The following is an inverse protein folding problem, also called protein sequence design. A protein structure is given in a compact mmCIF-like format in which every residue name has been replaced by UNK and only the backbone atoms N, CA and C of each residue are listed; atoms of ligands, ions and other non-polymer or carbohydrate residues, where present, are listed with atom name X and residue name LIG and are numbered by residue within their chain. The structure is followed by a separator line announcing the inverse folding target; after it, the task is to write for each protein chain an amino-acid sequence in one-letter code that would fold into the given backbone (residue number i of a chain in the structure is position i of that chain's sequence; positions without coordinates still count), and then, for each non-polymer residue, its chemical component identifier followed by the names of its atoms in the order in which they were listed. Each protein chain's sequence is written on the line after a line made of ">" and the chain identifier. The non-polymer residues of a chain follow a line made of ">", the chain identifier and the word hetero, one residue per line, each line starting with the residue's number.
data_IF_601335848431
#
_entry.id   IF_601335848431
#
_cell.length_a   1.000
_cell.length_b   1.000
_cell.length_c   1.000
_cell.angle_alpha   90.00
_cell.angle_beta   90.00
_cell.angle_gamma   90.00
#
_symmetry.space_group_name_H-M   'P 1'
#
loop_
_entity.id
_entity.type
_entity.pdbx_description
1 polymer ?
#
# COMPACT_ATOMS: atom_id res chain seq x y z
N UNK A 1 -17.44 -16.54 21.28
CA UNK A 1 -15.92 -15.87 20.83
C UNK A 1 -16.29 -14.47 20.62
N UNK A 2 -17.62 -13.25 20.89
CA UNK A 2 -18.00 -11.84 20.72
C UNK A 2 -17.42 -10.78 21.83
N UNK A 3 -17.63 -11.95 22.98
CA UNK A 3 -17.14 -11.07 24.76
C UNK A 3 -15.89 -10.55 24.77
N UNK A 4 -14.63 -10.91 23.94
CA UNK A 4 -13.31 -10.56 23.89
C UNK A 4 -12.95 -9.32 23.18
N UNK A 5 -14.02 -8.40 22.11
CA UNK A 5 -13.67 -7.23 21.84
C UNK A 5 -13.74 -5.80 22.01
N UNK A 6 -14.02 -5.61 23.38
CA UNK A 6 -14.50 -4.09 23.72
C UNK A 6 -13.87 -3.37 23.64
N UNK A 7 -14.14 -2.06 23.48
CA UNK A 7 -13.39 -0.78 22.69
C UNK A 7 -12.07 -0.16 23.74
N UNK A 8 -12.34 -0.76 24.75
CA UNK A 8 -11.15 -0.65 25.75
C UNK A 8 -9.70 -1.58 25.61
N UNK A 9 -10.17 -2.35 24.89
CA UNK A 9 -9.34 -3.74 24.51
C UNK A 9 -8.92 -3.16 23.10
N UNK A 10 -9.15 -2.53 22.35
CA UNK A 10 -9.36 -1.90 20.89
C UNK A 10 -8.18 -0.64 21.31
N UNK A 11 -8.58 -0.10 22.07
CA UNK A 11 -7.69 1.05 22.38
C UNK A 11 -6.59 0.66 22.90
N UNK A 12 -6.40 -0.25 23.41
CA UNK A 12 -4.66 -0.57 24.49
C UNK A 12 -4.36 -1.16 23.63
N UNK A 13 -4.66 -1.96 22.63
CA UNK A 13 -3.91 -2.62 21.19
C UNK A 13 -3.35 -1.74 20.38
N UNK A 14 -4.27 -0.02 19.92
CA UNK A 14 -4.02 0.93 19.31
C UNK A 14 -3.01 1.61 19.97
N UNK A 15 -2.63 1.98 21.27
CA UNK A 15 -1.81 2.91 22.20
C UNK A 15 -0.54 1.89 22.51
N UNK A 16 -0.74 0.69 22.42
CA UNK A 16 0.38 -0.13 22.33
C UNK A 16 0.95 0.13 20.82
N UNK A 17 0.66 0.02 19.86
CA UNK A 17 1.04 0.23 18.55
C UNK A 17 1.79 1.51 18.48
N UNK A 18 0.92 2.43 18.38
CA UNK A 18 1.29 4.19 18.50
C UNK A 18 2.77 4.11 19.23
N UNK A 19 3.18 3.68 20.63
CA UNK A 19 3.90 3.60 21.36
C UNK A 19 5.30 3.04 20.67
N UNK A 20 4.80 1.76 20.25
CA UNK A 20 5.76 1.41 19.32
C UNK A 20 6.24 1.87 18.34
N UNK A 21 5.49 2.59 17.17
CA UNK A 21 5.51 3.13 16.40
C UNK A 21 6.28 4.66 16.88
N UNK A 22 6.18 5.03 17.95
CA UNK A 22 7.16 6.30 18.57
C UNK A 22 8.19 6.33 18.76
N UNK A 23 8.46 4.88 19.64
CA UNK A 23 9.97 4.65 19.85
C UNK A 23 10.89 4.28 18.58
N UNK A 24 10.20 3.61 17.80
CA UNK A 24 10.59 3.30 16.28
C UNK A 24 11.57 4.43 16.12
N UNK A 25 10.67 5.76 15.40
CA UNK A 25 10.35 7.09 14.87
C UNK A 25 11.49 7.87 16.17
N UNK A 26 11.85 7.78 16.97
CA UNK A 26 12.49 8.11 17.91
C UNK A 26 14.19 8.11 18.13
N UNK A 27 14.40 6.21 17.87
CA UNK A 27 15.27 6.07 17.80
C UNK A 27 15.70 5.86 16.27
N UNK A 28 15.15 6.04 14.99
CA UNK A 28 15.21 6.40 13.68
C UNK A 28 15.39 7.59 13.43
N UNK A 29 14.97 8.54 14.18
CA UNK A 29 14.87 10.57 13.59
C UNK A 29 16.14 11.10 14.15
N UNK A 30 17.19 10.77 13.91
CA UNK A 30 18.37 11.77 14.10
C UNK A 30 18.76 12.80 13.09
N UNK A 31 19.05 13.80 13.68
CA UNK A 31 19.18 15.12 12.36
C UNK A 31 19.76 15.12 11.78
N UNK A 32 18.92 14.99 10.38
CA UNK A 32 19.65 14.64 8.91
C UNK A 32 19.39 16.39 8.26
N UNK A 33 20.27 16.53 7.27
CA UNK A 33 20.18 17.40 6.19
C UNK A 33 18.87 16.65 4.95
N UNK A 34 18.34 17.95 4.07
CA UNK A 34 17.54 17.24 3.16
C UNK A 34 18.30 16.09 2.07
N UNK A 35 19.23 15.68 1.82
CA UNK A 35 19.57 14.70 1.37
C UNK A 35 19.41 13.51 2.06
N UNK A 36 19.55 13.62 3.31
CA UNK A 36 19.18 12.37 4.36
C UNK A 36 17.85 12.13 4.64
N UNK A 37 16.92 13.21 4.41
CA UNK A 37 15.76 13.74 4.66
C UNK A 37 14.62 12.81 3.73
N UNK A 38 15.24 13.17 2.00
CA UNK A 38 14.40 12.96 1.17
C UNK A 38 15.08 11.79 0.47
N UNK A 39 16.03 11.38 0.76
CA UNK A 39 16.81 9.77 -0.09
C UNK A 39 17.53 9.09 0.70
N UNK A 40 17.47 9.18 2.52
CA UNK A 40 18.59 8.49 3.46
C UNK A 40 19.73 8.40 3.30
N UNK A 41 20.66 9.29 2.01
CA UNK A 41 21.38 9.40 1.87
C UNK A 41 22.05 8.36 0.66
N UNK A 42 20.99 7.77 0.20
CA UNK A 42 21.34 6.45 -0.64
C UNK A 42 21.50 4.99 -0.04
N UNK A 43 21.39 4.94 1.48
CA UNK A 43 22.16 3.69 2.17
C UNK A 43 20.92 2.63 2.15
N UNK A 44 19.31 2.90 2.15
CA UNK A 44 18.32 2.50 2.34
C UNK A 44 18.64 0.76 2.44
N UNK A 45 18.71 -0.55 3.04
CA UNK A 45 18.60 -1.45 2.64
C UNK A 45 17.58 -2.30 1.65
N UNK A 46 17.74 -2.62 0.07
CA UNK A 46 16.72 -2.81 -0.42
C UNK A 46 15.45 -3.78 0.05
N UNK A 47 15.91 -4.78 0.65
CA UNK A 47 15.04 -5.87 1.48
C UNK A 47 13.94 -5.12 2.36
N UNK A 48 14.46 -4.01 3.05
CA UNK A 48 13.41 -3.38 3.89
C UNK A 48 12.74 -2.10 3.48
N UNK A 49 13.32 -1.77 1.98
CA UNK A 49 12.18 -1.11 1.08
C UNK A 49 11.48 -1.84 0.67
N UNK A 50 11.49 -3.11 0.50
CA UNK A 50 10.87 -4.09 -0.51
C UNK A 50 9.61 -4.80 0.37
N UNK A 51 9.82 -4.33 1.50
CA UNK A 51 9.19 -5.29 2.99
C UNK A 51 8.13 -4.21 3.32
N UNK A 52 8.59 -2.38 3.16
CA UNK A 52 7.93 -1.46 3.41
C UNK A 52 6.88 -0.96 2.33
N UNK A 53 7.44 -1.17 0.71
CA UNK A 53 6.40 -0.82 -0.14
C UNK A 53 5.39 -2.05 -0.29
N UNK A 54 5.52 -3.24 0.13
CA UNK A 54 4.60 -3.88 0.16
C UNK A 54 3.29 -3.66 1.23
N UNK A 55 3.33 -2.78 1.92
CA UNK A 55 2.65 -2.12 3.08
C UNK A 55 2.21 -0.69 2.57
N UNK A 56 3.34 -0.02 1.54
CA UNK A 56 2.39 1.26 1.57
C UNK A 56 1.66 1.36 -0.11
N UNK A 57 1.84 0.06 -0.61
CA UNK A 57 1.60 -0.10 -2.53
C UNK A 57 0.19 -1.03 -1.81
N UNK A 58 -0.17 -1.73 -0.36
CA UNK A 58 -1.21 -1.93 -0.18
C UNK A 58 -1.82 -1.18 1.13
N UNK A 59 -3.55 -1.53 1.42
CA UNK A 59 -3.92 -0.10 2.19
C UNK A 59 -5.03 -1.36 3.04
N UNK A 60 -5.36 -0.81 3.85
CA UNK A 60 -6.79 -1.22 4.60
C UNK A 60 -8.10 -1.29 3.53
N UNK A 61 -8.28 -0.39 2.60
CA UNK A 61 -8.90 -0.89 1.72
C UNK A 61 -9.18 -1.83 0.88
N UNK A 62 -8.14 -2.17 0.25
CA UNK A 62 -7.18 -3.73 -0.27
C UNK A 62 -7.82 -4.76 0.70
N UNK A 63 -7.42 -4.59 1.85
CA UNK A 63 -7.47 -5.69 2.73
C UNK A 63 -8.89 -6.01 3.16
N UNK A 64 -9.83 -4.88 2.53
CA UNK A 64 -11.09 -4.87 2.95
C UNK A 64 -12.04 -5.77 1.80
N UNK A 65 -11.32 -5.07 0.51
CA UNK A 65 -12.60 -4.56 -0.22
C UNK A 65 -11.86 -6.04 -1.15
N UNK A 66 -11.04 -6.71 -1.72
CA UNK A 66 -10.11 -7.71 -2.40
C UNK A 66 -11.38 -8.90 -1.77
N UNK A 67 -11.36 -9.57 -0.71
CA UNK A 67 -12.22 -10.27 -0.37
C UNK A 67 -13.65 -10.19 -0.41
N UNK A 68 -14.11 -9.13 -0.22
CA UNK A 68 -15.49 -8.61 -0.04
C UNK A 68 -16.02 -8.29 -1.97
N UNK A 69 -15.02 -8.22 -2.80
CA UNK A 69 -15.67 -8.41 -4.22
C UNK A 69 -15.97 -9.82 -4.66
N UNK A 70 -14.65 -10.79 -3.86
CA UNK A 70 -14.95 -11.91 -5.30
C UNK A 70 -16.20 -12.97 -4.71
N UNK A 71 -16.76 -12.47 -3.67
CA UNK A 71 -18.60 -12.97 -4.00
C UNK A 71 -19.61 -12.00 -4.52
N UNK A 72 -18.67 -10.73 -4.60
CA UNK A 72 -20.42 -9.74 -4.45
C UNK A 72 -20.56 -9.79 -6.45
N UNK A 73 -20.04 -10.61 -7.38
CA UNK A 73 -20.37 -10.35 -8.70
C UNK A 73 -20.39 -9.47 -9.58
N UNK A 74 -19.95 -8.82 -10.67
CA UNK A 74 -20.05 -7.66 -11.60
C UNK A 74 -18.14 -7.67 -11.68
N UNK A 75 -17.58 -6.38 -11.38
CA UNK A 75 -16.50 -6.06 -11.85
C UNK A 75 -15.46 -6.99 -10.59
N UNK A 76 -14.23 -7.59 -11.15
CA UNK A 76 -13.36 -7.99 -10.11
C UNK A 76 -14.06 -9.43 -9.55
N UNK A 77 -15.19 -9.67 -10.13
CA UNK A 77 -15.99 -11.13 -9.58
C UNK A 77 -14.95 -12.10 -9.48
N UNK A 78 -15.15 -13.44 -8.47
CA UNK A 78 -14.53 -14.98 -8.45
C UNK A 78 -12.96 -14.36 -8.28
N UNK A 79 -12.09 -14.94 -9.03
CA UNK A 79 -10.58 -14.88 -8.80
C UNK A 79 -10.34 -13.60 -9.83
N UNK A 80 -10.98 -13.11 -10.59
CA UNK A 80 -10.89 -12.68 -11.69
C UNK A 80 -9.63 -11.21 -11.86
N UNK A 81 -9.86 -10.97 -10.33
CA UNK A 81 -8.72 -9.78 -10.27
C UNK A 81 -6.84 -10.16 -10.04
N UNK A 82 -6.37 -11.75 -9.89
CA UNK A 82 -5.71 -12.29 -10.39
C UNK A 82 -4.94 -11.76 -11.99
N UNK A 83 -5.60 -11.86 -12.97
CA UNK A 83 -5.43 -11.30 -14.42
C UNK A 83 -4.59 -10.00 -13.95
N UNK A 84 -5.16 -8.87 -13.43
CA UNK A 84 -4.55 -7.51 -13.20
C UNK A 84 -2.96 -7.57 -12.32
N UNK A 85 -3.16 -9.04 -11.67
CA UNK A 85 -2.08 -9.33 -11.03
C UNK A 85 -0.90 -10.30 -11.71
N UNK A 86 -0.84 -10.18 -13.09
CA UNK A 86 -0.49 -11.16 -13.89
C UNK A 86 0.31 -9.74 -14.85
N UNK A 87 -0.85 -8.83 -14.99
CA UNK A 87 -0.31 -7.28 -15.52
C UNK A 87 0.52 -6.71 -14.47
N UNK A 88 0.51 -7.03 -13.35
CA UNK A 88 1.65 -5.84 -12.48
C UNK A 88 2.76 -6.35 -12.45
N UNK A 89 2.77 -7.80 -12.95
CA UNK A 89 4.78 -8.49 -13.74
C UNK A 89 4.79 -7.62 -14.19
N UNK A 90 4.50 -7.54 -15.66
CA UNK A 90 4.56 -6.80 -16.76
C UNK A 90 5.21 -4.97 -16.83
N UNK A 91 4.36 -4.51 -15.53
CA UNK A 91 4.48 -3.34 -15.47
C UNK A 91 5.60 -3.39 -14.39
N UNK A 92 5.91 -3.89 -13.57
CA UNK A 92 7.18 -4.01 -12.60
C UNK A 92 8.44 -4.32 -13.65
N UNK A 93 8.30 -5.00 -14.57
CA UNK A 93 9.40 -5.55 -15.36
C UNK A 93 9.83 -3.95 -15.97
N UNK A 94 8.90 -3.54 -16.70
CA UNK A 94 8.98 -2.06 -17.61
C UNK A 94 9.60 -0.87 -16.32
N UNK A 95 9.22 -1.11 -15.05
CA UNK A 95 9.60 -0.48 -13.89
C UNK A 95 11.29 -0.43 -13.55
N UNK A 96 11.32 -1.57 -13.33
CA UNK A 96 13.05 -2.40 -13.52
C UNK A 96 13.86 -1.98 -14.76
N UNK A 97 13.27 -2.13 -15.49
CA UNK A 97 14.31 -2.50 -16.71
C UNK A 97 14.01 -1.08 -17.38
N UNK A 98 13.56 0.22 -17.41
CA UNK A 98 13.31 1.21 -17.88
C UNK A 98 13.20 2.65 -17.27
N UNK A 99 12.55 2.54 -16.19
CA UNK A 99 12.01 3.57 -15.85
C UNK A 99 13.08 4.00 -14.60
N UNK A 100 13.58 2.81 -13.44
CA UNK A 100 14.73 3.13 -12.67
C UNK A 100 15.94 3.29 -13.20
N UNK A 101 16.60 2.75 -14.27
CA UNK A 101 17.70 3.16 -14.94
C UNK A 101 17.25 4.52 -15.40
N UNK A 102 16.61 5.34 -16.25
CA UNK A 102 16.62 6.52 -16.58
C UNK A 102 16.66 7.81 -15.35
N UNK A 103 15.82 7.19 -14.25
CA UNK A 103 15.66 8.01 -12.82
C UNK A 103 17.12 8.04 -12.54
N UNK A 104 17.79 6.68 -12.37
CA UNK A 104 19.28 6.71 -11.61
C UNK A 104 20.08 7.69 -12.41
N UNK A 105 20.10 7.37 -13.62
CA UNK A 105 21.19 8.50 -14.82
C UNK A 105 21.24 9.63 -14.52
N UNK A 106 19.61 10.42 -14.22
CA UNK A 106 19.48 11.83 -13.75
C UNK A 106 19.80 12.27 -12.69
N UNK A 107 20.02 11.19 -11.83
CA UNK A 107 20.15 11.49 -10.44
C UNK A 107 19.39 12.34 -9.77
N UNK A 108 18.14 12.31 -9.94
CA UNK A 108 16.62 13.20 -9.51
C UNK A 108 16.10 12.80 -8.41
N UNK A 109 15.79 13.72 -7.60
CA UNK A 109 15.04 14.11 -6.17
C UNK A 109 13.48 13.74 -6.32
N UNK A 110 13.32 14.36 -7.48
CA UNK A 110 11.84 14.21 -7.88
C UNK A 110 12.14 13.69 -9.61
N UNK A 111 10.80 12.68 -9.67
CA UNK A 111 10.94 12.21 -10.91
C UNK A 111 10.16 13.42 -11.85
N UNK A 112 9.90 14.42 -11.16
CA UNK A 112 9.02 15.60 -12.14
C UNK A 112 9.56 16.53 -12.89
N UNK A 113 10.95 16.45 -12.06
CA UNK A 113 11.88 17.10 -12.64
C UNK A 113 12.44 16.50 -13.83
N UNK A 114 12.33 15.15 -14.39
CA UNK A 114 12.23 14.30 -15.70
C UNK A 114 11.50 15.39 -16.49
N UNK A 115 10.39 16.01 -16.37
CA UNK A 115 9.19 16.96 -17.04
C UNK A 115 9.84 18.11 -17.41
N UNK A 116 10.85 18.56 -16.39
CA UNK A 116 11.05 20.30 -16.47
C UNK A 116 12.51 19.94 -17.64
N UNK A 117 13.10 19.22 -18.11
CA UNK A 117 14.18 18.52 -18.50
C UNK A 117 13.48 18.23 -20.21
N UNK A 118 12.68 17.42 -20.20
CA UNK A 118 12.34 17.03 -21.36
C UNK A 118 10.89 17.78 -22.13
N UNK A 119 10.07 18.70 -21.07
CA UNK A 119 9.26 19.54 -21.85
C UNK A 119 9.23 20.82 -21.42
N UNK A 120 9.91 21.06 -20.36
CA UNK A 120 9.70 22.71 -19.68
C UNK A 120 9.39 22.78 -18.62
N UNK A 121 9.38 24.03 -17.82
CA UNK A 121 9.17 24.15 -16.16
C UNK A 121 7.27 24.17 -16.43
N UNK A 122 6.63 24.16 -17.38
CA UNK A 122 5.33 24.36 -17.16
C UNK A 122 4.90 22.84 -16.64
N UNK A 123 5.09 22.26 -17.87
CA UNK A 123 4.88 20.52 -17.82
C UNK A 123 5.28 19.79 -16.28
N UNK A 124 6.43 20.12 -15.81
CA UNK A 124 6.70 20.02 -14.56
C UNK A 124 5.89 20.44 -13.59
N UNK A 125 5.38 21.99 -13.38
CA UNK A 125 4.60 22.24 -12.70
C UNK A 125 3.18 21.41 -12.33
N UNK A 126 3.05 21.31 -13.91
CA UNK A 126 1.13 20.56 -13.51
C UNK A 126 1.81 18.94 -13.14
N UNK A 127 2.16 18.60 -13.62
CA UNK A 127 2.65 17.08 -12.87
C UNK A 127 2.70 16.94 -11.66
N UNK A 128 3.76 17.77 -11.18
CA UNK A 128 3.63 17.88 -9.38
C UNK A 128 2.56 17.86 -9.02
N UNK A 129 1.73 19.40 -9.78
CA UNK A 129 0.40 19.79 -8.96
C UNK A 129 -0.40 18.65 -9.16
N UNK A 130 -0.33 18.19 -9.94
CA UNK A 130 -1.53 16.17 -10.08
C UNK A 130 -1.17 15.60 -9.47
N UNK A 131 0.04 14.98 -9.31
CA UNK A 131 0.16 14.65 -7.90
C UNK A 131 0.16 14.70 -6.76
N UNK A 132 0.45 16.14 -5.88
CA UNK A 132 -0.36 16.40 -4.97
C UNK A 132 -1.52 16.20 -4.95
N UNK A 133 -2.54 16.82 -5.88
CA UNK A 133 -3.42 16.79 -5.61
C UNK A 133 -4.43 15.25 -5.54
N UNK A 134 -3.92 14.05 -6.57
CA UNK A 134 -4.28 12.84 -6.47
C UNK A 134 -3.69 11.92 -4.88
N UNK A 135 -2.51 12.84 -4.35
CA UNK A 135 -1.97 12.24 -3.66
C UNK A 135 -3.02 12.44 -1.88
N UNK A 136 -3.15 13.99 -2.15
CA UNK A 136 -4.58 14.80 -0.66
C UNK A 136 -5.69 13.57 -0.57
N UNK A 137 -6.36 13.56 -1.86
CA UNK A 137 -7.71 12.41 -2.01
C UNK A 137 -7.55 11.32 -1.76
N UNK A 138 -6.13 10.45 -2.58
CA UNK A 138 -6.37 9.21 -2.24
C UNK A 138 -5.81 8.85 -0.70
N UNK A 139 -5.34 10.32 -0.21
CA UNK A 139 -4.95 9.95 1.14
C UNK A 139 -6.23 10.47 2.58
N UNK A 140 -7.10 11.51 1.76
CA UNK A 140 -8.27 11.16 2.56
C UNK A 140 -9.21 10.25 2.60
N UNK A 141 -9.00 9.85 1.37
CA UNK A 141 -10.43 8.19 1.18
C UNK A 141 -9.47 7.02 2.52
N UNK A 142 -8.44 7.07 2.08
CA UNK A 142 -7.86 5.75 3.30
C UNK A 142 -7.94 6.58 4.80
N UNK A 143 -7.98 7.71 5.06
CA UNK A 143 -7.94 7.99 6.58
C UNK A 143 -9.86 7.72 6.67
N UNK A 144 -10.65 8.19 5.68
CA UNK A 144 -12.28 7.86 5.85
C UNK A 144 -12.50 6.66 6.40
N UNK A 145 -11.74 5.40 5.25
CA UNK A 145 -12.20 4.21 6.07
C UNK A 145 -11.68 3.49 7.50
N UNK A 146 -10.74 4.32 7.60
CA UNK A 146 -9.49 4.17 9.00
C UNK A 146 -10.84 4.29 9.89
N UNK A 147 -11.12 6.29 9.84
CA UNK A 147 -11.95 6.40 10.92
C UNK A 147 -13.24 5.63 11.13
N UNK A 148 -13.96 5.47 9.86
CA UNK A 148 -15.39 4.55 10.28
C UNK A 148 -15.31 3.29 10.86
N UNK A 149 -13.68 2.58 10.55
CA UNK A 149 -14.05 1.39 11.13
C UNK A 149 -13.62 1.50 13.08
N UNK A 150 -13.19 2.75 12.88
CA UNK A 150 -12.69 3.21 14.56
C UNK A 150 -13.95 3.52 15.55
N UNK A 151 -14.83 4.37 14.01
CA UNK A 151 -16.25 4.89 14.80
C UNK A 151 -16.72 3.85 15.25
N UNK A 152 -17.34 2.72 14.28
CA UNK A 152 -17.08 1.59 14.34
C UNK A 152 -17.91 0.64 15.69
N UNK A 153 -15.85 0.37 16.15
CA UNK A 153 -15.29 -0.68 16.67
C UNK A 153 -15.29 0.45 18.76
N UNK A 154 -14.69 1.49 18.15
CA UNK A 154 -14.18 2.13 19.03
C UNK A 154 -14.98 3.20 19.85
N UNK A 155 -14.92 4.00 18.90
CA UNK A 155 -15.88 5.65 19.74
C UNK A 155 -16.89 5.75 19.92
N UNK A 156 -17.47 4.90 18.84
CA UNK A 156 -19.36 5.00 18.42
C UNK A 156 -20.22 4.31 19.60
N UNK A 157 -19.43 3.10 20.25
CA UNK A 157 -19.57 2.61 21.33
C UNK A 157 -19.99 3.59 22.67
N UNK A 158 -18.87 4.64 23.06
CA UNK A 158 -18.53 5.27 23.65
C UNK A 158 -19.95 6.95 23.59
N UNK A 159 -20.52 7.26 22.48
CA UNK A 159 -20.71 8.22 22.05
C UNK A 159 -20.36 9.12 21.35
N UNK A 160 -19.23 9.07 21.45
CA UNK A 160 -18.37 9.95 20.26
C UNK A 160 -19.06 10.49 19.14
N UNK A 161 -19.18 11.18 18.87
CA UNK A 161 -19.14 11.84 17.25
C UNK A 161 -18.15 11.20 16.11
N UNK A 162 -18.79 11.34 14.79
CA UNK A 162 -17.65 11.18 13.90
C UNK A 162 -16.78 11.87 13.58
N UNK A 163 -17.37 13.18 13.43
CA UNK A 163 -16.12 14.46 13.45
C UNK A 163 -15.37 14.49 14.28
N UNK A 164 -15.16 13.86 15.73
CA UNK A 164 -14.27 14.08 17.04
C UNK A 164 -13.57 13.00 16.32
N UNK A 165 -13.94 11.43 15.63
CA UNK A 165 -13.10 10.18 16.07
C UNK A 165 -12.32 10.86 14.27
N UNK A 166 -12.71 11.14 13.63
CA UNK A 166 -11.48 11.59 12.54
C UNK A 166 -10.47 13.17 12.77
N UNK A 167 -11.51 14.13 13.78
CA UNK A 167 -10.04 15.46 14.35
C UNK A 167 -8.95 14.02 15.31
N UNK A 168 -9.40 13.02 16.10
CA UNK A 168 -8.46 12.42 16.67
C UNK A 168 -7.24 11.45 16.02
N UNK A 169 -7.82 10.77 14.86
CA UNK A 169 -7.27 10.40 13.87
C UNK A 169 -6.00 11.11 13.38
N UNK A 170 -6.53 12.05 12.67
CA UNK A 170 -5.92 12.95 12.09
C UNK A 170 -4.41 13.44 13.40
N UNK A 171 -4.99 14.01 14.33
CA UNK A 171 -3.69 14.05 15.35
C UNK A 171 -3.02 13.22 16.08
N UNK A 172 -3.29 12.39 15.91
CA UNK A 172 -2.44 10.80 16.13
C UNK A 172 -1.73 10.39 15.60
N UNK A 173 -2.06 10.53 13.62
CA UNK A 173 -1.17 10.35 13.02
C UNK A 173 0.08 11.56 12.56
N UNK A 174 -0.50 12.99 12.98
CA UNK A 174 0.43 13.76 12.75
C UNK A 174 1.73 13.92 13.94
N UNK A 175 0.94 13.22 14.94
CA UNK A 175 2.07 13.22 16.32
C UNK A 175 3.04 12.35 15.94
N UNK A 176 3.13 10.96 15.49
CA UNK A 176 3.99 10.15 14.98
C UNK A 176 5.09 10.80 13.56
N UNK A 177 4.14 10.89 12.75
CA UNK A 177 4.65 11.44 11.23
C UNK A 177 5.46 12.73 11.19
N UNK A 178 5.19 13.74 12.09
CA UNK A 178 5.37 15.38 11.98
C UNK A 178 7.01 15.38 11.66
N UNK A 179 7.67 14.22 12.71
CA UNK A 179 9.08 14.36 12.90
C UNK A 179 9.79 13.26 12.06
N UNK A 180 9.39 12.48 11.35
CA UNK A 180 10.03 11.43 10.28
C UNK A 180 10.23 11.61 9.02
N UNK A 181 12.02 11.31 8.91
CA UNK A 181 12.15 11.96 7.26
C UNK A 181 12.04 10.32 6.95
N UNK A 182 12.29 10.00 5.22
CA UNK A 182 12.36 8.67 4.60
C UNK A 182 13.32 7.98 5.60
N UNK A 183 14.47 7.64 6.03
CA UNK A 183 14.86 7.05 6.73
C UNK A 183 13.66 6.38 8.44
N UNK A 184 13.08 7.37 8.85
CA UNK A 184 11.99 6.71 9.66
C UNK A 184 10.84 5.88 8.88
N UNK A 185 10.17 6.84 7.96
CA UNK A 185 9.60 6.23 6.89
C UNK A 185 9.66 4.49 6.57
N UNK A 186 11.35 3.91 5.83
CA UNK A 186 11.14 2.26 5.51
C UNK A 186 10.98 2.27 6.79
N UNK A 187 11.63 2.15 8.20
CA UNK A 187 11.60 0.98 9.21
C UNK A 187 9.83 1.20 9.39
N UNK A 188 9.37 2.06 9.67
CA UNK A 188 7.83 2.35 10.40
C UNK A 188 6.88 1.42 9.00
N UNK A 189 7.25 1.34 7.94
CA UNK A 189 6.78 1.14 6.89
C UNK A 189 6.83 -0.97 6.88
N UNK A 190 8.46 -1.28 7.24
CA UNK A 190 8.75 -1.94 7.27
C UNK A 190 7.89 -3.36 8.12
N UNK A 191 7.80 -1.94 9.70
CA UNK A 191 7.18 -3.01 10.78
C UNK A 191 5.26 -3.26 10.75
N UNK A 192 5.08 -1.60 10.14
CA UNK A 192 3.33 -1.82 9.23
C UNK A 192 3.06 -3.43 8.15
N UNK A 193 4.24 -3.18 7.09
CA UNK A 193 3.79 -4.28 6.46
C UNK A 193 3.91 -5.72 7.30
N UNK A 194 4.61 -6.02 7.66
CA UNK A 194 4.69 -7.43 8.87
C UNK A 194 3.67 -7.35 9.44
N UNK A 195 3.15 -6.57 10.61
CA UNK A 195 1.74 -6.74 11.07
C UNK A 195 0.35 -7.14 10.28
N UNK A 196 0.70 -6.26 9.10
CA UNK A 196 -0.52 -6.63 8.42
C UNK A 196 -0.73 -8.04 7.98
N UNK A 197 0.63 -8.56 7.39
CA UNK A 197 0.98 -9.79 6.77
C UNK A 197 0.53 -11.12 7.63
N UNK A 198 0.92 -10.84 8.74
CA UNK A 198 0.54 -11.90 10.71
C UNK A 198 -0.80 -11.41 10.54
N UNK A 199 -1.35 -10.74 10.32
CA UNK A 199 -2.89 -9.94 10.61
C UNK A 199 -3.57 -10.81 9.54
N UNK A 200 -3.06 -10.89 8.08
CA UNK A 200 -3.16 -11.95 7.31
C UNK A 200 -3.43 -13.62 7.35
N UNK A 201 -2.16 -13.70 7.57
CA UNK A 201 -2.02 -15.14 7.60
C UNK A 201 -3.10 -15.66 9.39
N UNK A 202 -3.03 -14.86 10.76
CA UNK A 202 -3.33 -15.13 11.38
C UNK A 202 -5.13 -15.22 11.15
N UNK A 203 -5.39 -14.35 10.43
CA UNK A 203 -6.79 -14.50 9.73
C UNK A 203 -7.12 -15.47 9.23
N UNK A 204 -6.70 -16.31 8.27
CA UNK A 204 -7.13 -17.34 7.12
C UNK A 204 -6.96 -18.57 8.24
N UNK A 205 -5.85 -18.76 9.16
CA UNK A 205 -5.72 -19.50 10.17
C UNK A 205 -7.33 -19.90 11.35
N UNK A 206 -7.47 -18.15 11.38
CA UNK A 206 -8.43 -18.45 12.25
C UNK A 206 -10.36 -18.90 11.68
N UNK A 207 -10.12 -17.99 10.41
CA UNK A 207 -11.30 -18.67 9.74
C UNK A 207 -11.24 -20.35 9.30
N UNK A 208 -9.86 -20.92 9.20
CA UNK A 208 -9.85 -22.57 9.05
C UNK A 208 -10.30 -23.09 10.19
N UNK A 209 -9.73 -22.74 11.36
CA UNK A 209 -10.40 -23.30 12.49
C UNK A 209 -11.62 -22.77 12.88
N UNK A 210 -12.37 -21.94 12.64
CA UNK A 210 -14.02 -21.64 12.93
C UNK A 210 -14.96 -22.68 11.13
N UNK A 211 -14.09 -22.69 10.76
CA UNK A 211 -14.80 -23.94 9.79
C UNK A 211 -14.02 -25.47 10.20
N UNK A 212 -13.22 -25.21 11.00
CA UNK A 212 -12.83 -27.03 11.61
C UNK A 212 -12.40 -27.62 10.61
N UNK A 213 -11.10 -26.79 9.70
CA UNK A 213 -10.36 -27.38 8.53
C UNK A 213 -9.09 -26.64 9.05
N UNK A 214 -7.94 -27.20 8.45
CA UNK A 214 -6.44 -26.77 7.74
C UNK A 214 -6.51 -26.05 7.13
N UNK A 215 -4.99 -25.66 6.70
CA UNK A 215 -5.11 -24.47 5.36
C UNK A 215 -5.06 -25.83 4.06
N UNK A 216 -4.76 -26.87 4.25
CA UNK A 216 -5.00 -28.00 2.93
C UNK A 216 -6.34 -27.96 2.16
N UNK A 217 -7.35 -28.35 3.81
CA UNK A 217 -8.75 -27.98 3.45
C UNK A 217 -9.34 -26.97 3.28
N UNK A 218 -8.84 -25.91 3.81
CA UNK A 218 -9.21 -24.25 3.04
C UNK A 218 -8.49 -24.38 1.21
N UNK A 219 -7.50 -24.80 1.37
CA UNK A 219 -7.73 -24.67 -0.33
C UNK A 219 -7.95 -25.56 -1.16
N UNK A 220 -8.95 -26.96 -1.04
CA UNK A 220 -9.71 -27.73 -1.57
C UNK A 220 -10.85 -26.92 -1.40
N UNK A 221 -11.11 -26.54 -0.34
CA UNK A 221 -12.85 -25.71 -0.65
C UNK A 221 -12.75 -24.18 -1.64
N UNK A 222 -11.62 -23.59 -1.77
CA UNK A 222 -11.39 -23.01 -2.60
C UNK A 222 -11.61 -23.58 -4.23
N UNK A 223 -10.53 -24.64 -4.05
CA UNK A 223 -10.39 -25.34 -5.53
C UNK A 223 -11.99 -25.56 -6.24
N UNK A 224 -12.56 -26.08 -5.05
CA UNK A 224 -13.79 -26.95 -5.20
C UNK A 224 -15.25 -25.51 -5.70
N UNK A 225 -14.52 -24.31 -5.07
CA UNK A 225 -15.78 -23.43 -5.09
C UNK A 225 -15.62 -22.45 -7.00
N UNK A 226 -17.40 -22.14 -7.43
CA UNK A 226 -17.32 -21.38 -8.31
C UNK A 226 -16.66 -20.05 -8.46
N UNK A 227 -16.20 -19.93 -7.30
CA UNK A 227 -15.04 -18.04 -7.02
C UNK A 227 -13.83 -18.89 -7.83
N UNK A 228 -13.56 -19.70 -7.95
CA UNK A 228 -12.25 -19.84 -8.10
C UNK A 228 -11.45 -19.55 -9.41
N UNK A 229 -12.63 -19.18 -10.51
CA UNK A 229 -12.51 -19.12 -12.02
C UNK A 229 -11.64 -17.25 -11.93
N UNK A 230 -10.64 -17.76 -12.63
CA UNK A 230 -9.24 -16.85 -13.23
C UNK A 230 -9.46 -15.70 -14.21
N UNK A 231 -9.42 -16.73 -15.08
CA UNK A 231 -9.62 -16.33 -16.43
C UNK A 231 -10.86 -16.18 -17.07
N UNK A 232 -10.74 -14.90 -17.69
CA UNK A 232 -12.06 -14.78 -18.35
C UNK A 232 -12.09 -14.05 -19.36
N UNK A 233 -11.96 -15.01 -20.73
CA UNK A 233 -11.82 -14.51 -22.09
C UNK A 233 -13.09 -14.02 -23.20
N UNK A 234 -14.28 -14.77 -22.97
CA UNK A 234 -15.31 -13.88 -23.45
C UNK A 234 -15.89 -12.88 -22.84
N UNK A 235 -16.91 -12.15 -23.85
CA UNK A 235 -17.44 -11.07 -23.78
C UNK A 235 -16.63 -9.62 -24.38
N UNK A 236 -15.41 -9.81 -24.89
CA UNK A 236 -14.75 -9.07 -25.44
C UNK A 236 -14.34 -8.15 -24.41
N UNK A 237 -14.14 -6.71 -25.31
CA UNK A 237 -14.14 -5.49 -24.42
C UNK A 237 -15.33 -4.95 -23.63
N UNK A 238 -16.31 -5.71 -23.92
CA UNK A 238 -17.67 -5.33 -22.91
C UNK A 238 -17.79 -6.04 -21.39
N UNK A 239 -16.82 -7.22 -21.45
CA UNK A 239 -16.51 -7.75 -20.34
C UNK A 239 -15.60 -6.80 -19.15
N UNK A 240 -15.83 -6.78 -18.02
CA UNK A 240 -15.32 -5.91 -16.85
C UNK A 240 -14.26 -6.72 -16.80
N UNK A 241 -14.43 -7.96 -16.95
CA UNK A 241 -13.61 -9.22 -16.35
C UNK A 241 -12.73 -9.58 -17.04
N UNK A 242 -12.68 -9.02 -18.27
CA UNK A 242 -11.73 -9.69 -19.84
C UNK A 242 -10.37 -9.22 -19.06
N UNK A 243 -9.77 -10.61 -19.83
CA UNK A 243 -8.29 -11.08 -19.27
C UNK A 243 -7.43 -9.88 -19.71
N UNK A 244 -7.51 -9.85 -21.56
CA UNK A 244 -6.79 -8.75 -22.06
C UNK A 244 -6.56 -6.99 -21.45
N UNK A 245 -8.01 -6.75 -20.96
CA UNK A 245 -8.49 -5.38 -20.28
C UNK A 245 -7.79 -5.69 -18.77
N UNK A 246 -8.01 -6.58 -18.34
CA UNK A 246 -7.29 -6.34 -16.72
C UNK A 246 -6.03 -6.28 -16.70
N UNK A 247 -5.58 -7.78 -17.80
CA UNK A 247 -3.91 -7.37 -17.51
C UNK A 247 -3.13 -6.41 -18.25
N UNK A 248 -3.83 -5.40 -19.28
CA UNK A 248 -3.19 -4.45 -19.92
C UNK A 248 -3.30 -3.12 -18.93
N UNK A 249 -4.43 -3.24 -17.99
CA UNK A 249 -5.15 -2.22 -17.37
C UNK A 249 -3.95 -2.75 -16.06
N UNK A 250 -3.55 -3.35 -15.42
CA UNK A 250 -3.23 -3.93 -14.04
C UNK A 250 -1.56 -3.42 -14.85
N UNK A 251 -0.94 -3.84 -15.98
CA UNK A 251 0.55 -3.28 -16.48
C UNK A 251 0.72 -1.72 -16.35
N UNK A 252 -0.50 -1.23 -16.59
CA UNK A 252 -0.66 0.27 -17.03
C UNK A 252 -0.86 1.19 -15.32
N UNK A 253 -1.39 0.38 -14.51
CA UNK A 253 -1.41 0.41 -12.75
C UNK A 253 -0.30 0.39 -12.50
N UNK A 254 0.42 -0.45 -11.99
CA UNK A 254 1.51 -0.66 -11.55
C UNK A 254 2.79 0.45 -12.49
N UNK A 255 3.02 0.99 -13.15
CA UNK A 255 3.48 1.87 -14.27
C UNK A 255 3.08 3.08 -13.69
N UNK A 256 2.06 3.46 -13.32
CA UNK A 256 1.35 4.90 -12.68
C UNK A 256 1.67 4.79 -11.26
N UNK A 257 1.12 3.86 -10.59
CA UNK A 257 0.94 3.93 -8.82
C UNK A 257 2.48 3.48 -8.01
N UNK A 258 3.92 3.36 -9.43
CA UNK A 258 4.43 2.58 -8.74
C UNK A 258 5.66 3.46 -9.58
N UNK A 259 6.18 3.59 -10.85
CA UNK A 259 6.86 3.90 -12.06
C UNK A 259 6.80 6.13 -11.72
N UNK A 260 5.81 6.01 -11.55
CA UNK A 260 5.28 7.38 -12.17
C UNK A 260 4.23 8.25 -11.05
N UNK A 261 4.52 7.77 -9.55
CA UNK A 261 4.22 8.12 -8.35
C UNK A 261 4.98 8.45 -7.88
N UNK A 262 5.65 9.67 -7.13
CA UNK A 262 7.06 10.18 -6.54
C UNK A 262 7.04 9.94 -5.32
N UNK A 263 6.14 9.64 -4.56
CA UNK A 263 6.10 9.08 -3.26
C UNK A 263 6.71 7.15 -2.80
N UNK A 264 6.29 6.36 -4.13
CA UNK A 264 6.63 4.88 -4.58
C UNK A 264 8.09 5.13 -5.31
N UNK A 265 8.19 5.67 -5.88
CA UNK A 265 9.56 6.30 -6.67
C UNK A 265 10.47 6.19 -6.21
N UNK A 266 10.40 7.45 -5.28
CA UNK A 266 11.43 7.97 -4.18
C UNK A 266 12.13 7.11 -3.33
N UNK A 267 10.91 6.13 -2.94
CA UNK A 267 11.93 4.86 -2.02
C UNK A 267 12.64 3.91 -2.58
N UNK A 268 12.56 3.56 -4.12
CA UNK A 268 13.35 3.12 -5.09
C UNK A 268 14.11 3.67 -5.26
N UNK A 269 14.52 5.15 -4.81
CA UNK A 269 15.88 5.94 -5.95
C UNK A 269 16.52 5.92 -4.01
N UNK A 270 15.78 5.56 -2.87
CA UNK A 270 16.96 5.67 -1.82
C UNK A 270 17.50 4.57 -1.63
N UNK A 271 17.32 3.54 -2.42
CA UNK A 271 18.25 2.21 -2.68
C UNK A 271 19.98 2.62 -2.92
N UNK A 272 20.72 2.13 -2.55
CA UNK A 272 22.09 2.47 -3.01
C UNK A 272 22.59 2.22 -4.61
N UNK A 273 22.07 1.63 -4.97
CA UNK A 273 22.59 1.36 -6.65
C UNK A 273 21.28 0.81 -7.17
N UNK A 274 21.76 1.13 -8.34
CA UNK A 274 20.41 0.30 -9.31
C UNK A 274 20.16 -0.93 -9.04
N UNK A 275 20.86 -1.95 -9.02
CA UNK A 275 20.92 -3.44 -8.83
C UNK A 275 20.32 -3.39 -7.40
N UNK A 276 20.25 -3.10 -6.54
CA UNK A 276 19.38 -3.11 -5.54
C UNK A 276 18.15 -2.44 -5.70
N UNK A 277 18.04 -1.54 -6.10
CA UNK A 277 16.61 -0.60 -6.65
C UNK A 277 15.68 -1.73 -7.41
N UNK A 278 16.71 -2.23 -8.33
CA UNK A 278 16.27 -3.40 -9.17
C UNK A 278 15.47 -4.87 -8.74
N UNK A 279 16.73 -5.45 -7.57
CA UNK A 279 16.07 -6.14 -6.95
C UNK A 279 14.89 -5.88 -5.58
N UNK A 280 14.77 -4.60 -5.70
CA UNK A 280 13.67 -4.35 -4.57
C UNK A 280 12.43 -4.53 -5.50
N UNK A 281 11.99 -3.83 -6.78
CA UNK A 281 11.08 -4.19 -7.89
C UNK A 281 10.75 -5.69 -8.05
N UNK A 282 11.53 -6.23 -8.74
CA UNK A 282 11.78 -7.83 -8.62
C UNK A 282 10.61 -8.76 -7.80
#
# INVERSE_FOLDING_TARGET
>A
MINQLTPTFILGIIAAYFLLLITVSYFTGRKAGNAEFFLAGRKSPWLLVAIGMIGASLSGVTFISIPGVVGAGGANQSFSYMQMVFGYLLGYLVIAQVLLPLYYRMNLTSIYTFLEHRLGYHAYKTGAAYFMLSRVIGSAFRLYLVAMVLQQFVLGPFGIPFIATVAVTIVLIWIYTFKGGINTIVYTDTLQTVCMLTAVILTIISIGNALETNVAGLAAMVQASDYSQLFFFDGGWNDPNNFFKQFISGALIAIVMTGLDQDMMQKNLSCRNIGEAQKNVY
#
